data_IF_418375942679
#
_entry.id   IF_418375942679
#
_cell.length_a   1.000
_cell.length_b   1.000
_cell.length_c   1.000
_cell.angle_alpha   90.00
_cell.angle_beta   90.00
_cell.angle_gamma   90.00
#
_symmetry.space_group_name_H-M   'P 1'
#
loop_
_entity.id
_entity.type
_entity.pdbx_description
1 polymer ?
#
# COMPACT_ATOMS: atom_id res chain seq x y z
N UNK A 1 1.36 16.38 -42.72
CA UNK A 1 1.35 17.11 -41.92
C UNK A 1 2.33 18.08 -41.27
N UNK A 2 1.99 18.99 -41.09
CA UNK A 2 2.78 19.81 -40.44
C UNK A 2 3.38 19.59 -39.20
N UNK A 3 4.98 19.70 -38.66
CA UNK A 3 5.44 19.44 -37.84
C UNK A 3 4.42 19.73 -36.30
N UNK A 4 3.92 21.44 -36.17
CA UNK A 4 3.21 21.65 -35.14
C UNK A 4 2.13 20.59 -34.51
N UNK A 5 1.35 19.99 -35.98
CA UNK A 5 0.08 18.52 -35.47
C UNK A 5 0.89 17.43 -35.71
N UNK A 6 1.75 17.35 -35.88
CA UNK A 6 2.55 15.46 -35.28
C UNK A 6 2.97 15.71 -33.87
N UNK A 7 3.71 17.00 -33.19
CA UNK A 7 4.16 17.05 -31.91
C UNK A 7 2.66 17.41 -30.93
N UNK A 8 1.98 18.04 -31.54
CA UNK A 8 0.30 17.89 -30.64
C UNK A 8 -0.56 16.56 -30.46
N UNK A 9 -0.02 15.66 -31.35
CA UNK A 9 -0.86 14.55 -30.97
C UNK A 9 0.10 13.33 -30.53
N UNK A 10 1.31 13.61 -30.66
CA UNK A 10 2.53 12.43 -29.70
C UNK A 10 2.22 12.71 -28.40
N UNK A 11 1.92 14.36 -28.03
CA UNK A 11 2.02 15.02 -26.86
C UNK A 11 0.92 14.27 -26.14
N UNK A 12 -0.66 14.30 -26.47
CA UNK A 12 -1.70 13.95 -26.35
C UNK A 12 -1.84 12.61 -26.07
N UNK A 13 -0.83 11.66 -26.89
CA UNK A 13 -0.17 10.12 -26.76
C UNK A 13 0.40 9.82 -25.75
N UNK A 14 0.97 10.74 -25.41
CA UNK A 14 2.18 10.05 -24.36
C UNK A 14 1.19 11.00 -23.12
N UNK A 15 0.96 11.78 -23.28
CA UNK A 15 0.45 12.34 -21.99
C UNK A 15 -1.13 11.69 -21.08
N UNK A 16 -1.69 10.79 -22.63
CA UNK A 16 -2.84 10.03 -22.26
C UNK A 16 -2.20 8.33 -21.57
N UNK A 17 -0.60 8.15 -21.93
CA UNK A 17 -0.12 6.85 -21.72
C UNK A 17 0.44 6.55 -20.23
N UNK A 18 0.92 7.69 -19.48
CA UNK A 18 1.38 7.93 -18.44
C UNK A 18 0.67 8.83 -17.50
N UNK A 19 0.62 7.49 -16.27
CA UNK A 19 -0.22 7.97 -14.96
C UNK A 19 0.21 8.89 -14.67
N UNK A 20 0.05 9.85 -13.50
CA UNK A 20 0.26 11.06 -12.46
C UNK A 20 1.48 9.75 -11.47
N UNK A 21 2.47 10.48 -11.15
CA UNK A 21 3.24 10.23 -10.48
C UNK A 21 3.80 10.79 -9.18
N UNK A 22 3.46 10.29 -7.98
CA UNK A 22 3.52 11.22 -6.70
C UNK A 22 4.59 11.11 -6.04
N UNK A 23 5.70 10.18 -6.75
CA UNK A 23 7.08 9.26 -5.45
C UNK A 23 6.72 7.72 -5.05
N UNK A 24 5.46 7.91 -5.03
CA UNK A 24 4.88 6.88 -4.23
C UNK A 24 5.65 5.44 -4.47
N UNK A 25 6.12 4.06 -3.68
CA UNK A 25 6.68 2.97 -4.21
C UNK A 25 5.45 2.26 -4.73
N UNK A 26 4.58 2.36 -4.37
CA UNK A 26 3.38 1.57 -5.04
C UNK A 26 2.80 1.71 -6.36
N UNK A 27 3.14 2.65 -6.74
CA UNK A 27 2.43 3.16 -8.02
C UNK A 27 4.28 3.29 -8.93
N UNK A 28 4.82 3.41 -8.81
CA UNK A 28 6.70 3.24 -9.06
C UNK A 28 6.31 2.33 -10.34
N UNK A 29 6.51 1.04 -10.21
CA UNK A 29 6.32 -0.11 -11.33
C UNK A 29 5.69 0.17 -12.33
N UNK A 30 3.94 0.71 -12.06
CA UNK A 30 3.23 1.02 -13.23
C UNK A 30 3.81 2.09 -14.29
N UNK A 31 4.40 2.99 -13.35
CA UNK A 31 4.71 4.38 -14.02
C UNK A 31 6.24 4.29 -14.96
N UNK A 32 7.27 3.33 -14.24
CA UNK A 32 8.68 2.93 -14.78
C UNK A 32 7.86 2.22 -16.27
N UNK A 33 6.38 1.27 -15.93
CA UNK A 33 6.32 0.46 -17.31
C UNK A 33 6.11 1.64 -17.95
N UNK A 34 5.32 2.53 -18.12
CA UNK A 34 4.74 3.55 -18.78
C UNK A 34 5.63 4.17 -19.78
N UNK A 35 7.31 4.56 -18.95
CA UNK A 35 7.86 5.13 -19.55
C UNK A 35 8.79 4.20 -20.39
N UNK A 36 8.95 2.93 -19.89
CA UNK A 36 10.04 2.04 -21.01
C UNK A 36 9.26 2.13 -22.58
N UNK A 37 7.58 2.11 -22.32
CA UNK A 37 6.60 2.08 -23.38
C UNK A 37 7.26 3.27 -24.58
N UNK A 38 7.05 4.37 -23.52
CA UNK A 38 7.38 5.60 -24.06
C UNK A 38 8.63 5.89 -25.25
N UNK A 39 9.85 5.47 -24.18
CA UNK A 39 11.02 5.29 -24.32
C UNK A 39 11.34 4.22 -25.96
N UNK A 40 10.24 3.17 -26.07
CA UNK A 40 10.45 2.29 -27.52
C UNK A 40 9.75 2.98 -28.33
N UNK A 41 8.83 3.92 -28.08
CA UNK A 41 7.72 4.30 -29.01
C UNK A 41 8.36 6.19 -29.68
N UNK A 42 8.80 6.58 -28.76
CA UNK A 42 9.09 7.81 -29.07
C UNK A 42 9.86 8.52 -30.48
N UNK A 43 10.30 7.78 -30.95
CA UNK A 43 11.49 7.95 -32.30
C UNK A 43 12.36 9.22 -32.12
N UNK A 44 11.93 10.53 -32.72
CA UNK A 44 12.65 11.66 -32.91
C UNK A 44 12.07 12.93 -31.87
N UNK A 45 11.61 12.37 -31.25
CA UNK A 45 10.43 13.23 -30.41
C UNK A 45 10.59 12.97 -28.52
N UNK A 46 12.05 12.26 -28.24
CA UNK A 46 12.14 11.75 -26.87
C UNK A 46 12.33 13.30 -25.93
N UNK A 47 13.06 14.15 -26.69
CA UNK A 47 12.73 15.68 -25.59
C UNK A 47 11.19 15.77 -25.55
N UNK A 48 10.50 16.05 -26.25
CA UNK A 48 8.96 16.21 -26.10
C UNK A 48 8.35 15.46 -25.19
N UNK A 49 9.01 13.99 -25.21
CA UNK A 49 8.68 12.57 -23.99
C UNK A 49 8.40 13.48 -23.28
N UNK A 50 10.37 13.86 -22.70
CA UNK A 50 10.87 13.97 -21.48
C UNK A 50 9.74 15.25 -20.68
N UNK A 51 9.50 16.10 -21.13
CA UNK A 51 8.89 17.39 -21.24
C UNK A 51 7.48 16.87 -20.17
N UNK A 52 6.73 15.99 -21.66
CA UNK A 52 5.65 15.42 -20.73
C UNK A 52 5.49 14.33 -19.55
N UNK A 53 6.35 13.39 -19.52
CA UNK A 53 6.83 12.56 -18.82
C UNK A 53 7.17 13.41 -17.17
N UNK A 54 8.13 14.73 -17.06
CA UNK A 54 8.32 15.26 -15.92
C UNK A 54 6.86 16.06 -15.66
N UNK A 55 6.14 16.67 -16.52
CA UNK A 55 4.85 17.02 -16.33
C UNK A 55 3.78 16.07 -15.22
N UNK A 56 3.98 14.53 -15.80
CA UNK A 56 3.22 14.25 -14.84
C UNK A 56 3.93 13.29 -13.06
N UNK A 57 4.77 13.87 -12.98
CA UNK A 57 5.79 14.05 -11.64
C UNK A 57 5.11 15.00 -10.98
N UNK A 58 4.60 14.77 -9.73
CA UNK A 58 4.40 15.46 -8.72
C UNK A 58 5.44 15.26 -7.54
N UNK A 59 5.13 16.39 -6.66
CA UNK A 59 6.03 16.27 -5.46
C UNK A 59 7.40 16.21 -5.40
N UNK A 60 8.19 16.38 -4.58
CA UNK A 60 9.57 16.24 -4.12
C UNK A 60 10.62 15.80 -5.20
N UNK A 61 9.92 14.50 -5.43
CA UNK A 61 10.66 13.62 -6.05
C UNK A 61 10.97 14.12 -7.57
N UNK A 62 10.23 15.41 -8.03
CA UNK A 62 10.44 15.89 -9.57
C UNK A 62 11.88 16.50 -9.78
N UNK A 63 12.19 17.51 -8.08
CA UNK A 63 13.73 17.65 -8.41
C UNK A 63 14.83 16.85 -8.30
N UNK A 64 14.25 15.47 -8.11
CA UNK A 64 15.45 14.66 -8.23
C UNK A 64 15.75 14.09 -9.77
N UNK A 65 14.52 14.19 -10.57
CA UNK A 65 14.65 14.07 -11.95
C UNK A 65 14.75 15.13 -13.12
N UNK A 66 15.13 16.80 -12.49
CA UNK A 66 14.67 17.29 -13.08
C UNK A 66 15.60 18.05 -14.09
N UNK A 67 17.00 17.68 -14.31
CA UNK A 67 17.76 17.68 -14.80
C UNK A 67 18.52 16.56 -15.64
N UNK A 68 17.32 15.50 -15.48
CA UNK A 68 17.66 14.46 -16.45
C UNK A 68 17.06 14.83 -17.98
N UNK A 69 18.11 14.55 -19.36
CA UNK A 69 17.98 14.65 -20.63
C UNK A 69 17.45 13.54 -21.47
N UNK A 70 17.16 12.07 -20.82
CA UNK A 70 16.68 10.96 -21.07
C UNK A 70 16.01 10.21 -20.54
N UNK A 71 15.19 9.58 -21.04
CA UNK A 71 14.12 8.33 -20.39
C UNK A 71 14.43 7.72 -19.83
N UNK A 72 15.72 7.23 -19.93
CA UNK A 72 16.72 6.39 -19.62
C UNK A 72 17.03 7.04 -17.68
N UNK A 73 17.64 7.78 -18.35
CA UNK A 73 18.22 8.86 -17.04
C UNK A 73 16.89 8.92 -15.82
N UNK A 74 15.40 9.41 -16.40
CA UNK A 74 14.65 9.01 -15.43
C UNK A 74 14.31 8.07 -14.49
N UNK A 75 14.06 7.01 -15.26
CA UNK A 75 13.96 5.70 -15.08
C UNK A 75 15.23 5.24 -13.64
N UNK A 76 16.49 5.42 -14.12
CA UNK A 76 17.36 4.83 -13.22
C UNK A 76 17.08 6.01 -11.63
N UNK A 77 17.12 7.57 -12.09
CA UNK A 77 16.82 8.17 -10.62
C UNK A 77 15.69 8.02 -10.20
N UNK A 78 14.83 7.38 -10.45
CA UNK A 78 13.25 7.37 -9.97
C UNK A 78 13.30 5.96 -8.96
N UNK A 79 13.80 4.79 -9.99
CA UNK A 79 14.74 3.64 -8.76
C UNK A 79 15.48 3.91 -7.58
N UNK A 80 16.55 5.02 -8.12
CA UNK A 80 17.31 5.24 -7.06
C UNK A 80 16.81 5.93 -5.73
N UNK A 81 16.16 7.04 -5.86
CA UNK A 81 15.49 7.71 -4.93
C UNK A 81 13.91 7.49 -4.50
N UNK A 82 12.86 6.60 -5.31
CA UNK A 82 12.00 5.60 -4.66
C UNK A 82 12.16 4.69 -4.05
N UNK A 83 12.43 4.86 -2.97
CA UNK A 83 12.44 3.65 -1.70
C UNK A 83 11.29 3.27 -0.69
N UNK A 84 10.91 1.92 -0.88
CA UNK A 84 10.00 1.52 -0.13
C UNK A 84 10.39 2.09 1.79
N UNK A 85 9.26 2.68 2.59
CA UNK A 85 9.28 2.54 3.82
C UNK A 85 10.19 1.44 4.18
N UNK A 86 11.19 1.75 5.51
CA UNK A 86 11.81 0.85 6.09
C UNK A 86 10.73 -0.02 7.25
N UNK A 87 11.41 -1.56 7.16
CA UNK A 87 10.17 -2.59 8.16
C UNK A 87 9.82 -1.64 9.83
N UNK A 88 10.91 -1.06 10.20
CA UNK A 88 10.69 0.03 10.91
C UNK A 88 9.55 0.92 11.05
N UNK A 89 9.65 1.68 10.04
CA UNK A 89 8.56 2.35 9.74
C UNK A 89 7.54 2.06 9.92
N UNK A 90 7.23 0.77 9.08
CA UNK A 90 6.02 0.21 8.54
C UNK A 90 5.66 -0.56 9.99
N UNK A 91 6.50 -1.17 10.89
CA UNK A 91 6.48 -2.10 12.15
C UNK A 91 5.37 -0.52 13.12
N UNK A 92 6.35 0.40 13.41
CA UNK A 92 5.85 1.53 14.08
C UNK A 92 3.89 2.00 13.93
N UNK A 93 4.12 1.63 12.31
CA UNK A 93 2.53 2.45 12.18
C UNK A 93 1.92 1.06 12.34
N UNK A 94 1.64 -0.23 12.19
CA UNK A 94 1.38 -1.25 12.22
C UNK A 94 0.54 -1.53 13.97
N UNK A 95 1.68 -0.72 14.66
CA UNK A 95 2.18 -1.14 16.26
C UNK A 95 0.96 -0.03 17.00
N UNK A 96 0.69 1.48 16.25
CA UNK A 96 -0.07 2.25 15.91
C UNK A 96 -1.94 2.11 15.71
N UNK A 97 -2.22 1.95 15.14
CA UNK A 97 -3.43 1.13 14.67
C UNK A 97 -4.28 0.96 15.69
N UNK A 98 -4.90 1.34 16.22
CA UNK A 98 -6.19 1.08 17.36
C UNK A 98 -7.75 1.03 16.30
N UNK A 99 -7.94 0.10 16.95
CA UNK A 99 -9.39 -0.91 17.05
C UNK A 99 -10.67 0.21 16.78
N UNK A 100 -10.41 1.31 17.69
CA UNK A 100 -11.47 2.51 18.62
C UNK A 100 -11.84 2.94 17.06
N UNK A 101 -13.32 3.21 17.08
CA UNK A 101 -13.98 3.87 16.35
C UNK A 101 -13.81 2.94 14.57
N UNK A 102 -13.85 1.81 14.60
CA UNK A 102 -13.32 0.73 13.30
C UNK A 102 -14.19 -0.12 13.51
N UNK A 103 -15.47 -0.38 12.82
CA UNK A 103 -15.22 -2.17 12.86
C UNK A 103 -14.22 -3.20 12.84
N UNK A 104 -14.60 -4.42 13.36
CA UNK A 104 -13.18 -5.46 13.52
C UNK A 104 -13.04 -5.56 11.89
N UNK A 105 -13.86 -5.75 10.80
CA UNK A 105 -13.10 -5.72 9.28
C UNK A 105 -12.42 -4.69 9.05
N UNK A 106 -12.98 -3.47 8.83
CA UNK A 106 -12.02 -2.17 8.87
C UNK A 106 -10.60 -2.18 9.42
N UNK A 107 -10.80 -3.01 10.64
CA UNK A 107 -9.74 -2.78 11.69
C UNK A 107 -8.44 -4.11 11.19
N UNK A 108 -8.89 -4.88 10.77
CA UNK A 108 -8.30 -6.53 10.05
C UNK A 108 -7.49 -5.85 8.80
N UNK A 109 -8.49 -5.23 7.60
CA UNK A 109 -8.04 -4.49 6.58
C UNK A 109 -6.74 -3.69 6.56
N UNK A 110 -6.83 -2.68 7.57
CA UNK A 110 -5.73 -2.13 8.19
C UNK A 110 -4.20 -2.42 8.24
N UNK A 111 -4.55 -3.40 8.95
CA UNK A 111 -3.37 -4.25 9.46
C UNK A 111 -3.17 -4.91 8.47
N UNK A 112 -4.13 -5.81 7.68
CA UNK A 112 -3.14 -6.19 6.37
C UNK A 112 -2.59 -5.92 5.65
N UNK A 113 -2.83 -4.79 4.93
CA UNK A 113 -2.54 -3.79 4.12
C UNK A 113 -1.23 -2.84 4.30
N UNK A 114 -0.86 -3.11 5.78
CA UNK A 114 0.21 -2.52 6.51
C UNK A 114 1.22 -4.17 6.34
N UNK A 115 0.90 -4.91 6.81
CA UNK A 115 1.29 -7.04 6.84
C UNK A 115 2.37 -6.40 5.73
N UNK A 116 1.29 -6.77 4.23
CA UNK A 116 1.95 -7.11 2.94
C UNK A 116 2.95 -6.16 2.75
N UNK A 117 2.89 -4.54 3.53
CA UNK A 117 3.56 -3.55 3.23
C UNK A 117 4.95 -4.31 3.85
N UNK A 118 5.24 -4.37 4.55
CA UNK A 118 6.14 -5.00 6.09
C UNK A 118 6.86 -6.19 5.48
N UNK A 119 5.84 -7.19 4.98
CA UNK A 119 6.63 -8.64 3.85
C UNK A 119 7.55 -7.83 3.26
N UNK A 120 7.06 -6.66 2.46
CA UNK A 120 7.68 -6.49 0.93
C UNK A 120 8.73 -5.73 1.41
N UNK A 121 9.17 -5.27 2.28
CA UNK A 121 10.04 -4.78 2.87
C UNK A 121 11.26 -5.58 3.51
N UNK A 122 10.30 -6.63 4.32
CA UNK A 122 11.68 -7.40 4.69
C UNK A 122 12.30 -8.25 3.60
N UNK A 123 11.68 -8.67 2.37
CA UNK A 123 12.43 -9.01 1.28
C UNK A 123 13.41 -7.96 0.92
N UNK A 124 13.12 -6.66 0.57
CA UNK A 124 13.77 -5.75 -0.34
C UNK A 124 14.97 -5.32 1.01
N UNK A 125 15.09 -5.74 2.12
CA UNK A 125 16.39 -6.11 3.12
C UNK A 125 16.46 -7.58 3.26
N UNK A 126 16.23 -8.60 2.50
CA UNK A 126 17.16 -9.46 2.10
C UNK A 126 16.47 -10.66 2.91
N UNK A 127 15.52 -10.82 3.21
CA UNK A 127 14.96 -12.14 3.95
C UNK A 127 14.46 -13.16 3.09
N UNK A 128 14.22 -14.21 3.04
CA UNK A 128 13.22 -14.91 1.79
C UNK A 128 11.78 -14.79 2.12
N UNK A 129 10.94 -14.79 1.20
CA UNK A 129 9.48 -14.69 1.12
C UNK A 129 8.97 -15.60 2.56
N UNK A 130 9.44 -17.03 2.99
CA UNK A 130 8.89 -17.54 3.45
C UNK A 130 9.11 -16.96 5.09
N UNK A 131 10.14 -16.55 5.01
CA UNK A 131 10.43 -16.04 6.89
C UNK A 131 9.63 -14.75 6.51
N UNK A 132 9.65 -13.65 6.14
CA UNK A 132 8.95 -12.26 5.91
C UNK A 132 7.46 -12.15 6.02
N UNK A 133 7.16 -13.44 5.44
CA UNK A 133 5.45 -13.20 5.69
C UNK A 133 5.38 -13.90 6.98
N UNK A 134 6.41 -15.24 7.02
CA UNK A 134 6.11 -15.17 8.89
C UNK A 134 6.59 -14.16 9.98
N UNK A 135 7.54 -13.39 9.68
CA UNK A 135 8.06 -12.09 10.55
C UNK A 135 6.71 -10.86 10.74
N UNK A 136 6.40 -10.83 9.31
CA UNK A 136 5.15 -9.84 9.18
C UNK A 136 3.81 -10.33 9.44
N UNK A 137 3.14 -11.43 9.61
CA UNK A 137 2.24 -11.90 10.35
C UNK A 137 2.23 -11.88 11.96
N UNK A 138 3.68 -12.50 12.47
CA UNK A 138 3.68 -12.08 13.56
C UNK A 138 3.70 -10.76 14.40
N UNK A 139 4.20 -9.65 13.39
CA UNK A 139 3.96 -8.51 14.36
C UNK A 139 2.50 -7.76 13.98
N UNK A 140 1.83 -8.30 13.21
CA UNK A 140 0.97 -7.82 12.93
C UNK A 140 -0.15 -8.27 13.54
N UNK A 141 0.04 -9.89 14.09
CA UNK A 141 -1.06 -10.24 14.92
C UNK A 141 -0.79 -9.69 16.66
N UNK A 142 1.01 -9.46 17.06
CA UNK A 142 0.78 -9.15 18.23
C UNK A 142 0.28 -7.45 18.21
N UNK A 143 0.18 -6.88 17.38
CA UNK A 143 -0.33 -5.62 17.09
C UNK A 143 -2.12 -6.01 17.37
N UNK A 144 -2.29 -6.77 16.83
CA UNK A 144 -3.84 -6.91 17.07
C UNK A 144 -4.43 -7.31 18.65
N UNK A 145 -3.10 -8.17 19.00
CA UNK A 145 -3.67 -8.40 20.87
C UNK A 145 -3.24 -7.35 21.31
N UNK A 146 -2.49 -6.40 21.05
CA UNK A 146 -2.57 -5.30 22.00
C UNK A 146 -3.58 -3.99 21.82
N UNK A 147 -3.85 -3.89 20.50
CA UNK A 147 -4.69 -2.61 20.09
C UNK A 147 -6.15 -2.62 19.64
N UNK A 148 -6.66 -4.14 20.08
CA UNK A 148 -7.93 -4.41 20.48
C UNK A 148 -8.73 -4.24 21.22
N UNK A 149 -9.98 -3.69 20.78
CA UNK A 149 -11.20 -3.21 22.02
C UNK A 149 -11.41 -3.50 22.78
N UNK A 150 -11.37 -4.86 22.69
CA UNK A 150 -12.08 -6.12 23.52
C UNK A 150 -11.21 -6.60 23.74
N UNK A 151 -11.54 -7.43 25.43
CA UNK A 151 -10.72 -8.04 26.17
C UNK A 151 -10.92 -9.51 25.69
N UNK A 152 -12.00 -10.08 25.65
CA UNK A 152 -12.62 -11.77 25.14
C UNK A 152 -11.86 -11.67 23.66
N UNK A 153 -11.48 -10.79 22.71
CA UNK A 153 -10.94 -10.34 21.60
C UNK A 153 -9.26 -11.04 21.94
N UNK A 154 -9.01 -10.17 22.57
CA UNK A 154 -7.37 -9.77 23.30
C UNK A 154 -6.82 -11.29 23.99
N UNK A 155 -8.17 -11.87 24.50
CA UNK A 155 -7.35 -13.26 25.21
C UNK A 155 -7.59 -14.32 24.23
N UNK A 156 -8.76 -14.47 23.07
CA UNK A 156 -8.32 -15.08 22.16
C UNK A 156 -7.53 -15.36 21.49
N UNK A 157 -7.08 -13.85 20.73
CA UNK A 157 -5.31 -13.58 20.06
C UNK A 157 -4.31 -13.82 20.48
N UNK A 158 -4.63 -14.14 22.38
CA UNK A 158 -3.26 -14.63 23.57
C UNK A 158 -3.52 -15.94 23.41
N UNK A 159 -4.60 -16.48 23.08
CA UNK A 159 -4.33 -18.09 22.99
C UNK A 159 -4.46 -18.94 22.12
N UNK A 160 -4.57 -18.03 20.50
CA UNK A 160 -4.67 -18.34 19.77
C UNK A 160 -3.41 -18.90 19.15
N UNK A 161 -3.00 -19.94 18.64
CA UNK A 161 -2.05 -20.58 17.58
C UNK A 161 -2.31 -20.12 16.21
N UNK A 162 -2.15 -19.40 15.74
CA UNK A 162 -2.68 -18.96 14.37
C UNK A 162 -1.19 -19.34 13.29
N UNK A 163 -1.53 -19.83 12.73
CA UNK A 163 -0.36 -20.31 11.77
C UNK A 163 -0.37 -18.96 10.17
N UNK A 164 -1.81 -18.83 10.10
CA UNK A 164 -1.78 -17.81 9.57
C UNK A 164 -1.98 -16.08 9.75
N UNK A 165 -2.42 -14.90 8.99
CA UNK A 165 -3.11 -14.33 9.10
C UNK A 165 -4.50 -14.03 9.13
N UNK A 166 -4.92 -15.43 7.82
CA UNK A 166 -6.15 -15.03 7.65
C UNK A 166 -7.11 -15.73 8.97
N UNK A 167 -6.28 -16.61 9.53
CA UNK A 167 -6.34 -17.16 10.93
C UNK A 167 -7.19 -16.44 12.32
N UNK A 168 -6.04 -15.20 12.37
CA UNK A 168 -6.40 -14.41 13.01
C UNK A 168 -7.27 -13.55 13.10
N UNK A 169 -7.44 -13.02 11.58
CA UNK A 169 -8.21 -12.09 11.08
C UNK A 169 -9.96 -12.83 11.46
N UNK A 170 -10.05 -13.94 10.58
CA UNK A 170 -11.65 -14.90 10.90
C UNK A 170 -11.93 -14.56 12.03
N UNK A 171 -10.85 -15.37 13.27
CA UNK A 171 -11.60 -15.09 15.10
C UNK A 171 -11.54 -14.32 14.99
N UNK A 172 -11.06 -12.91 14.88
CA UNK A 172 -11.09 -11.35 14.99
C UNK A 172 -12.85 -10.98 14.74
N UNK A 173 -12.79 -11.33 13.84
CA UNK A 173 -14.59 -11.04 13.16
C UNK A 173 -15.14 -11.65 13.30
N UNK A 174 -15.08 -13.04 13.90
CA UNK A 174 -15.98 -13.75 14.51
C UNK A 174 -16.42 -13.76 16.03
N UNK A 175 -15.18 -12.85 16.83
CA UNK A 175 -15.45 -12.50 18.20
C UNK A 175 -16.52 -11.49 18.55
N UNK A 176 -16.18 -10.47 17.37
CA UNK A 176 -17.22 -9.22 17.50
C UNK A 176 -18.23 -8.94 16.91
N UNK A 177 -18.47 -10.06 15.74
CA UNK A 177 -20.33 -10.74 15.65
C UNK A 177 -20.87 -11.04 16.94
N UNK A 178 -20.39 -11.84 17.61
CA UNK A 178 -21.00 -12.53 19.06
C UNK A 178 -20.61 -11.72 20.00
N UNK A 179 -20.23 -11.01 20.02
CA UNK A 179 -20.73 -9.42 21.14
C UNK A 179 -22.14 -8.64 20.94
N UNK A 180 -21.96 -8.76 19.50
CA UNK A 180 -23.16 -7.69 19.29
C UNK A 180 -23.98 -8.55 19.18
N UNK A 181 -24.10 -9.72 19.15
CA UNK A 181 -25.42 -11.01 19.27
C UNK A 181 -25.96 -10.81 20.65
N UNK A 182 -25.42 -10.43 21.36
CA UNK A 182 -25.39 -11.29 23.26
C UNK A 182 -25.87 -9.61 23.24
N UNK A 183 -25.46 -8.28 22.92
CA UNK A 183 -25.88 -7.29 23.30
C UNK A 183 -27.01 -6.80 22.81
N UNK A 184 -27.36 -7.39 21.32
CA UNK A 184 -28.92 -7.42 20.82
C UNK A 184 -30.12 -7.80 21.87
N UNK A 185 -29.41 -9.08 22.44
CA UNK A 185 -30.54 -10.22 22.92
C UNK A 185 -30.50 -9.92 24.60
N UNK A 186 -29.66 -8.78 24.97
CA UNK A 186 -30.03 -8.41 26.28
C UNK A 186 -31.16 -7.59 26.14
N UNK A 187 -30.97 -6.08 25.02
CA UNK A 187 -32.06 -5.19 24.93
C UNK A 187 -33.33 -5.59 24.68
N UNK A 188 -33.57 -6.88 23.61
CA UNK A 188 -34.95 -7.37 23.21
C UNK A 188 -35.46 -7.81 24.55
N UNK A 189 -34.95 -8.68 25.16
CA UNK A 189 -35.00 -8.98 26.85
C UNK A 189 -35.85 -8.14 27.82
N UNK A 190 -35.02 -7.07 27.76
CA UNK A 190 -35.24 -5.74 28.86
C UNK A 190 -36.24 -5.28 28.36
N UNK A 191 -36.38 -4.94 26.71
CA UNK A 191 -37.95 -4.19 26.17
C UNK A 191 -39.25 -5.62 26.39
N UNK A 192 -38.83 -6.39 26.16
CA UNK A 192 -39.89 -7.18 26.07
C UNK A 192 -40.59 -7.73 27.83
N UNK A 193 -40.11 -6.97 28.46
CA UNK A 193 -40.30 -6.82 30.23
C UNK A 193 -41.12 -5.91 30.58
N UNK A 194 -41.37 -4.87 29.79
CA UNK A 194 -42.73 -3.33 29.74
C UNK A 194 -43.88 -3.37 29.47
#
# INVERSE_FOLDING_TARGET
MNQVKKDRQYVKLVSSSIPEFDGSKQSLQRFLTALKITDRTNGDQEDLAIEVIKSKITGSILYKVQSEQTINGIIQKLNDNVKRESSDVIKAKISNIKQKGKTASQYTTDIDNLRKQLEASYIDEGLDADNANKFSTKESIAAMTRNCEHDKLRLLLEAGNFNTFNDAMEATVVAAIEEVTITAAIIDRTEGQL
#
